data_IF_482572114428
#
_entry.id   IF_482572114428
#
_cell.length_a   1.000
_cell.length_b   1.000
_cell.length_c   1.000
_cell.angle_alpha   90.00
_cell.angle_beta   90.00
_cell.angle_gamma   90.00
#
_symmetry.space_group_name_H-M   'P 1'
#
loop_
_entity.id
_entity.type
_entity.pdbx_description
1 polymer ?
#
# COMPACT_ATOMS: atom_id res chain seq x y z
N UNK A 1 -22.76 12.29 29.61
CA UNK A 1 -22.37 11.66 28.43
C UNK A 1 -21.22 12.51 27.41
N UNK A 2 -20.43 11.93 27.27
CA UNK A 2 -19.36 12.48 26.74
C UNK A 2 -19.74 12.23 24.97
N UNK A 3 -20.13 13.14 24.35
CA UNK A 3 -19.79 12.78 22.81
C UNK A 3 -17.99 13.07 23.05
N UNK A 4 -17.39 11.86 22.21
CA UNK A 4 -16.28 11.58 21.63
C UNK A 4 -15.77 11.86 20.93
N UNK A 5 -15.81 13.53 20.64
CA UNK A 5 -15.34 14.34 19.66
C UNK A 5 -14.30 13.83 19.09
N UNK A 6 -14.19 13.47 17.48
CA UNK A 6 -12.61 13.17 16.98
C UNK A 6 -12.28 14.29 16.97
N UNK A 7 -10.58 13.55 17.34
CA UNK A 7 -9.39 14.75 17.82
C UNK A 7 -8.42 15.15 16.36
N UNK A 8 -9.18 15.32 15.30
CA UNK A 8 -9.18 15.98 14.03
C UNK A 8 -10.78 16.33 13.14
N UNK A 9 -10.82 18.00 13.92
CA UNK A 9 -12.29 18.09 12.98
C UNK A 9 -11.72 18.81 12.36
N UNK A 10 -11.01 18.90 11.60
CA UNK A 10 -10.82 19.27 10.07
C UNK A 10 -10.70 18.67 8.90
N UNK A 11 -10.89 16.92 9.15
CA UNK A 11 -11.36 16.10 8.19
C UNK A 11 -12.77 16.14 8.21
N UNK A 12 -13.32 16.51 9.50
CA UNK A 12 -15.03 16.49 9.58
C UNK A 12 -15.62 16.77 8.78
N UNK A 13 -15.50 17.44 7.64
CA UNK A 13 -16.64 17.91 6.69
C UNK A 13 -16.22 17.37 5.48
N UNK A 14 -14.76 16.64 5.40
CA UNK A 14 -14.70 15.97 3.95
C UNK A 14 -14.96 14.47 4.05
N UNK A 15 -14.86 14.04 5.57
CA UNK A 15 -15.61 12.96 5.41
C UNK A 15 -16.90 12.59 5.45
N UNK A 16 -17.80 13.53 6.14
CA UNK A 16 -19.26 13.84 5.77
C UNK A 16 -19.81 13.94 4.39
N UNK A 17 -18.76 14.85 3.72
CA UNK A 17 -19.23 14.67 1.85
C UNK A 17 -18.95 13.52 1.16
N UNK A 18 -17.89 12.72 1.54
CA UNK A 18 -17.49 11.75 0.95
C UNK A 18 -19.11 10.79 1.15
N UNK A 19 -18.86 10.74 2.80
CA UNK A 19 -19.83 9.60 3.02
C UNK A 19 -20.83 9.73 2.13
N UNK A 20 -21.90 11.00 2.26
CA UNK A 20 -23.07 11.16 1.65
C UNK A 20 -22.75 11.35 0.21
N UNK A 21 -22.07 11.37 -0.71
CA UNK A 21 -21.43 11.18 -1.83
C UNK A 21 -21.65 9.73 -1.92
N UNK A 22 -21.19 8.65 -1.52
CA UNK A 22 -21.02 7.09 -1.45
C UNK A 22 -22.38 6.80 -1.66
N UNK A 23 -23.43 7.35 -0.53
CA UNK A 23 -24.56 7.07 -0.12
C UNK A 23 -25.58 7.45 -1.48
N UNK A 24 -25.14 7.49 -1.86
CA UNK A 24 -26.27 8.65 -3.72
C UNK A 24 -25.60 7.57 -4.63
N UNK A 25 -24.44 7.09 -4.58
CA UNK A 25 -23.85 6.27 -5.84
C UNK A 25 -24.83 4.97 -6.23
N UNK A 26 -25.36 5.04 -7.07
CA UNK A 26 -26.09 4.39 -7.88
C UNK A 26 -25.62 3.24 -8.81
N UNK A 27 -24.27 3.49 -9.34
CA UNK A 27 -23.95 2.28 -10.33
C UNK A 27 -23.54 1.21 -9.83
N UNK A 28 -23.65 0.23 -10.28
CA UNK A 28 -23.03 -0.72 -10.25
C UNK A 28 -21.83 -1.32 -10.49
N UNK A 29 -20.96 -0.45 -10.93
CA UNK A 29 -19.76 -0.39 -11.49
C UNK A 29 -18.55 0.86 -11.15
N UNK A 30 -17.60 0.56 -10.17
CA UNK A 30 -16.65 1.75 -9.97
C UNK A 30 -15.01 1.53 -10.70
N UNK A 31 -15.21 2.13 -11.56
CA UNK A 31 -13.25 1.59 -11.79
C UNK A 31 -12.50 2.10 -11.38
N UNK A 32 -12.26 3.30 -10.41
CA UNK A 32 -11.35 3.78 -9.59
C UNK A 32 -12.09 4.49 -8.57
N UNK A 33 -11.55 4.07 -7.14
CA UNK A 33 -11.62 4.72 -5.62
C UNK A 33 -10.80 5.22 -5.08
N UNK A 34 -10.62 6.63 -4.85
CA UNK A 34 -9.20 7.55 -4.42
C UNK A 34 -10.15 8.43 -3.01
N UNK A 35 -9.23 7.87 -2.06
CA UNK A 35 -9.12 8.76 -0.83
C UNK A 35 -7.92 9.15 -0.61
N UNK A 36 -8.13 10.67 -0.37
CA UNK A 36 -6.70 11.46 0.13
C UNK A 36 -7.40 12.62 1.22
N UNK A 37 -6.91 12.15 2.76
CA UNK A 37 -7.14 12.51 3.64
C UNK A 37 -6.52 12.64 5.37
N UNK A 38 -6.42 13.68 5.83
CA UNK A 38 -5.85 13.11 7.48
C UNK A 38 -7.02 12.39 7.90
N UNK A 39 -5.82 11.37 8.10
CA UNK A 39 -7.42 10.07 8.97
C UNK A 39 -7.07 10.55 10.26
N UNK A 40 -8.16 10.03 10.82
CA UNK A 40 -7.87 9.78 12.55
C UNK A 40 -8.66 8.60 12.78
N UNK A 41 -8.03 7.73 13.85
CA UNK A 41 -9.18 6.36 14.33
C UNK A 41 -10.18 6.72 14.17
N UNK A 42 -10.90 7.77 14.74
CA UNK A 42 -12.15 8.00 14.72
C UNK A 42 -12.88 7.71 13.46
N UNK A 43 -13.04 7.62 12.26
CA UNK A 43 -12.77 7.54 10.83
C UNK A 43 -13.12 6.38 10.67
N UNK A 44 -12.13 5.06 11.32
CA UNK A 44 -11.99 3.70 10.40
C UNK A 44 -13.69 3.21 9.93
N UNK A 45 -14.28 3.45 10.68
CA UNK A 45 -15.91 2.79 9.90
C UNK A 45 -16.68 3.38 9.13
N UNK A 46 -16.11 5.20 8.51
CA UNK A 46 -16.35 5.39 7.57
C UNK A 46 -15.39 4.85 6.36
N UNK A 47 -14.23 4.62 6.59
CA UNK A 47 -13.33 4.51 5.65
C UNK A 47 -13.42 2.74 5.31
N UNK A 48 -13.83 2.03 6.63
CA UNK A 48 -14.51 0.56 6.36
C UNK A 48 -15.61 0.71 4.95
N UNK A 49 -16.33 1.41 5.66
CA UNK A 49 -18.00 1.73 4.62
C UNK A 49 -17.40 1.96 3.30
N UNK A 50 -16.77 3.38 3.06
CA UNK A 50 -16.05 3.41 1.85
C UNK A 50 -15.82 2.07 0.73
N UNK A 51 -15.09 1.38 1.51
CA UNK A 51 -14.24 0.27 1.15
C UNK A 51 -14.81 -0.48 0.46
N UNK A 52 -16.02 -0.90 1.46
CA UNK A 52 -17.03 -1.53 1.13
C UNK A 52 -18.28 -1.84 0.07
N UNK A 53 -18.23 -0.67 -0.29
CA UNK A 53 -19.14 -0.16 -1.35
C UNK A 53 -18.16 0.23 -2.56
N UNK A 54 -17.01 0.43 -2.69
CA UNK A 54 -15.65 0.24 -3.80
C UNK A 54 -15.96 -1.15 -3.93
N UNK A 55 -16.06 -1.77 -3.56
CA UNK A 55 -15.85 -3.69 -3.62
C UNK A 55 -17.04 -4.28 -3.98
N UNK A 56 -18.38 -3.76 -3.27
CA UNK A 56 -19.53 -3.88 -3.83
C UNK A 56 -19.56 -3.74 -5.34
N UNK A 57 -18.96 -2.42 -5.61
CA UNK A 57 -19.51 -2.06 -7.02
C UNK A 57 -18.21 -2.59 -7.74
N UNK A 58 -17.53 -3.14 -7.37
CA UNK A 58 -16.54 -4.22 -8.24
C UNK A 58 -14.89 -3.44 -8.84
N UNK A 59 -14.24 -2.74 -7.53
CA UNK A 59 -13.66 -1.60 -7.50
C UNK A 59 -12.28 -2.21 -8.36
N UNK A 60 -11.69 -1.73 -9.37
CA UNK A 60 -10.39 -2.12 -10.31
C UNK A 60 -9.53 -1.43 -9.59
N UNK A 61 -9.68 -0.21 -9.31
CA UNK A 61 -8.17 0.46 -8.84
C UNK A 61 -8.62 1.21 -7.43
N UNK A 62 -8.00 0.74 -6.52
CA UNK A 62 -7.83 1.08 -5.33
C UNK A 62 -6.84 1.72 -4.62
N UNK A 63 -7.01 3.21 -3.97
CA UNK A 63 -6.14 4.00 -3.83
C UNK A 63 -6.43 4.93 -2.60
N UNK A 64 -5.52 4.27 -1.35
CA UNK A 64 -6.01 4.90 0.06
C UNK A 64 -4.79 5.54 0.48
N UNK A 65 -4.72 7.25 0.69
CA UNK A 65 -3.97 8.03 1.12
C UNK A 65 -4.46 8.64 2.42
N UNK A 66 -4.09 7.92 3.42
CA UNK A 66 -4.48 8.48 4.92
C UNK A 66 -3.19 9.15 5.62
N UNK A 67 -3.05 10.12 5.70
CA UNK A 67 -2.43 11.18 6.35
C UNK A 67 -2.38 10.69 7.76
N UNK A 68 -1.49 10.96 8.22
CA UNK A 68 -1.26 10.74 9.89
C UNK A 68 -0.95 11.86 10.45
N UNK A 69 -1.74 12.69 11.68
CA UNK A 69 -1.21 13.56 12.33
C UNK A 69 -1.16 13.56 13.87
N UNK A 70 0.39 13.35 14.20
CA UNK A 70 0.86 13.07 15.82
C UNK A 70 0.68 11.23 15.86
N UNK A 71 1.11 10.51 17.04
CA UNK A 71 1.63 9.19 17.44
C UNK A 71 0.24 8.45 17.35
N UNK A 72 -0.55 8.54 15.83
CA UNK A 72 -1.93 8.02 15.75
C UNK A 72 -1.45 6.14 15.44
N UNK A 73 -2.76 5.47 15.93
CA UNK A 73 -2.84 4.18 15.33
C UNK A 73 -3.04 4.05 13.74
N UNK A 74 -2.03 3.77 12.69
CA UNK A 74 -2.62 3.71 11.54
C UNK A 74 -3.91 2.91 11.11
N UNK A 75 -4.48 2.99 10.23
CA UNK A 75 -5.14 1.99 9.44
C UNK A 75 -5.50 0.75 9.73
N UNK A 76 -6.47 -0.31 10.13
CA UNK A 76 -6.17 -1.67 10.25
C UNK A 76 -6.63 -1.69 8.64
N UNK A 77 -6.20 -2.45 7.55
CA UNK A 77 -7.09 -2.44 6.01
C UNK A 77 -8.14 -3.85 6.85
N UNK A 78 -9.10 -3.54 6.31
CA UNK A 78 -10.05 -4.76 6.42
C UNK A 78 -10.11 -5.80 5.33
N UNK A 79 -10.42 -7.24 6.42
CA UNK A 79 -9.99 -8.65 5.56
C UNK A 79 -10.91 -8.76 4.04
N UNK A 80 -11.39 -8.27 3.72
CA UNK A 80 -12.78 -8.49 2.22
C UNK A 80 -11.78 -7.59 1.51
N UNK A 81 -10.85 -6.87 1.91
CA UNK A 81 -9.99 -5.62 1.28
C UNK A 81 -8.75 -7.00 0.20
N UNK A 82 -8.22 -8.22 1.05
CA UNK A 82 -7.78 -9.34 0.31
C UNK A 82 -7.99 -10.17 -0.09
N UNK A 83 -9.58 -10.21 -0.18
CA UNK A 83 -10.44 -11.49 -1.04
C UNK A 83 -10.99 -10.81 -1.92
N UNK A 84 -11.25 -9.34 -2.64
CA UNK A 84 -11.69 -8.72 -3.56
C UNK A 84 -11.27 -9.15 -5.03
N UNK A 85 -12.25 -9.52 -5.55
CA UNK A 85 -11.19 -10.26 -7.24
C UNK A 85 -11.37 -9.33 -8.11
N UNK A 86 -11.79 -8.29 -8.29
CA UNK A 86 -12.24 -7.10 -9.15
C UNK A 86 -10.70 -6.03 -9.04
N UNK A 87 -9.99 -6.05 -7.72
CA UNK A 87 -8.85 -5.31 -7.69
C UNK A 87 -7.68 -5.79 -8.35
N UNK A 88 -7.17 -4.59 -9.56
CA UNK A 88 -5.74 -4.81 -10.32
C UNK A 88 -5.09 -3.57 -9.64
N UNK A 89 -5.57 -2.77 -9.33
CA UNK A 89 -4.24 -1.67 -8.93
C UNK A 89 -4.83 -1.49 -7.49
N UNK A 90 -3.19 -1.90 -6.65
CA UNK A 90 -3.94 -1.34 -5.03
C UNK A 90 -2.76 -0.43 -4.51
N UNK A 91 -3.43 0.65 -4.11
CA UNK A 91 -2.23 1.79 -3.43
C UNK A 91 -2.35 1.78 -1.72
N UNK A 92 -1.82 1.74 -1.16
CA UNK A 92 -1.80 1.84 0.29
C UNK A 92 -0.86 2.74 1.35
N UNK A 93 -1.42 3.72 1.12
CA UNK A 93 -0.58 4.88 2.86
C UNK A 93 -0.81 4.38 3.79
N UNK A 94 0.07 4.37 5.08
CA UNK A 94 -0.05 4.83 6.24
C UNK A 94 -1.51 3.35 6.59
N UNK A 95 -1.66 2.60 6.08
CA UNK A 95 -2.00 0.97 6.72
C UNK A 95 -1.26 -0.23 6.86
N UNK A 96 -2.23 -0.42 7.94
CA UNK A 96 -1.63 -1.93 8.76
C UNK A 96 -2.17 -2.87 7.74
N UNK A 97 -1.27 -3.58 7.27
CA UNK A 97 -1.82 -4.99 6.46
C UNK A 97 -1.99 -6.21 7.83
N UNK A 98 -3.10 -6.06 8.54
CA UNK A 98 -3.23 -7.70 9.38
C UNK A 98 -3.50 -8.58 8.24
N UNK A 99 -2.20 -9.19 8.00
CA UNK A 99 -1.90 -10.43 7.11
C UNK A 99 -2.37 -11.58 7.97
N UNK A 100 -3.42 -12.40 8.33
CA UNK A 100 -3.78 -13.23 9.63
C UNK A 100 -4.21 -14.47 8.64
N UNK A 101 -4.60 -14.49 6.76
CA UNK A 101 -5.16 -15.32 6.57
C UNK A 101 -4.82 -15.02 4.98
N UNK A 102 -5.47 -16.61 4.13
CA UNK A 102 -4.90 -16.11 2.66
C UNK A 102 -5.28 -14.96 2.26
N UNK A 103 -4.35 -14.02 1.19
CA UNK A 103 -4.59 -13.07 0.33
C UNK A 103 -4.74 -13.82 -0.87
N UNK A 104 -6.09 -13.62 -1.56
CA UNK A 104 -6.43 -13.80 -2.73
C UNK A 104 -6.70 -12.44 -3.41
N UNK A 105 -5.80 -11.96 -4.45
CA UNK A 105 -5.68 -10.94 -5.19
C UNK A 105 -5.41 -11.62 -6.48
N UNK A 106 -6.26 -12.07 -6.45
CA UNK A 106 -6.27 -13.07 -8.21
C UNK A 106 -6.21 -12.10 -9.03
N UNK A 107 -6.55 -11.06 -9.47
CA UNK A 107 -6.62 -10.22 -10.93
C UNK A 107 -5.42 -8.81 -10.27
N UNK A 108 -4.75 -8.98 -9.20
CA UNK A 108 -4.03 -7.70 -8.82
C UNK A 108 -2.97 -7.71 -9.85
N UNK A 109 -2.44 -6.65 -10.64
CA UNK A 109 -1.52 -6.02 -11.09
C UNK A 109 -0.48 -5.48 -10.88
N UNK A 110 -0.51 -4.71 -10.38
CA UNK A 110 0.25 -3.16 -9.36
C UNK A 110 -0.21 -2.91 -8.08
N UNK A 111 0.64 -3.08 -7.07
CA UNK A 111 0.55 -3.23 -5.98
C UNK A 111 1.42 -1.85 -5.64
N UNK A 112 1.23 -0.74 -5.10
CA UNK A 112 1.79 -0.17 -4.26
C UNK A 112 1.90 0.29 -2.62
N UNK A 113 2.70 0.23 -1.95
CA UNK A 113 2.50 0.29 -0.68
C UNK A 113 3.53 1.47 0.29
N UNK A 114 3.09 2.23 0.56
CA UNK A 114 3.31 3.48 1.28
C UNK A 114 3.51 3.18 3.02
N UNK A 115 4.73 3.66 3.47
CA UNK A 115 4.79 3.31 5.23
C UNK A 115 3.82 2.48 5.91
N UNK A 116 4.26 1.26 5.59
CA UNK A 116 3.56 -0.15 6.51
C UNK A 116 4.98 -0.67 6.71
N UNK A 117 5.19 -1.28 7.81
CA UNK A 117 5.93 -2.50 8.44
C UNK A 117 4.95 -3.74 7.64
N UNK A 118 6.23 -3.96 6.84
CA UNK A 118 6.46 -4.96 6.15
C UNK A 118 7.23 -5.84 6.09
N UNK A 119 6.61 -6.94 7.00
CA UNK A 119 7.75 -8.36 7.08
C UNK A 119 8.13 -8.60 5.55
N UNK A 120 9.18 -9.58 5.73
CA UNK A 120 9.33 -10.62 5.24
C UNK A 120 8.23 -11.69 4.60
N UNK A 121 7.60 -12.33 5.65
CA UNK A 121 6.59 -12.81 5.83
C UNK A 121 5.27 -12.28 5.22
N UNK A 122 5.26 -11.01 5.26
CA UNK A 122 4.15 -10.25 4.72
C UNK A 122 4.10 -10.30 3.31
N UNK A 123 5.61 -9.94 2.49
CA UNK A 123 5.62 -9.85 1.03
C UNK A 123 5.86 -11.20 0.63
N UNK A 124 5.83 -12.45 1.46
CA UNK A 124 5.73 -13.59 0.37
C UNK A 124 4.31 -14.25 0.60
N UNK A 125 3.71 -13.68 1.57
CA UNK A 125 1.74 -14.05 1.62
C UNK A 125 1.22 -12.84 0.43
N UNK A 126 1.94 -11.69 0.15
CA UNK A 126 0.82 -10.66 -0.67
C UNK A 126 1.54 -11.75 -2.20
N UNK A 127 2.77 -12.29 -2.32
CA UNK A 127 3.35 -12.77 -4.14
C UNK A 127 2.54 -13.71 -3.91
N UNK A 128 2.28 -15.23 -3.04
CA UNK A 128 1.41 -15.95 -3.27
C UNK A 128 -0.11 -16.05 -3.50
N UNK A 129 -0.45 -14.85 -2.69
CA UNK A 129 -2.12 -14.42 -2.87
C UNK A 129 -2.07 -13.66 -4.31
N UNK A 130 -1.55 -12.86 -5.18
CA UNK A 130 -1.33 -12.26 -6.25
C UNK A 130 -0.27 -12.87 -7.54
N UNK A 131 -1.16 -14.31 -8.15
CA UNK A 131 -0.19 -14.42 -9.29
C UNK A 131 -0.22 -13.85 -10.69
N UNK A 132 -0.93 -12.72 -10.36
CA UNK A 132 -0.76 -11.19 -11.95
C UNK A 132 -0.88 -10.79 -11.59
N UNK A 133 0.76 -10.46 -10.65
CA UNK A 133 1.17 -9.23 -10.08
C UNK A 133 2.36 -9.35 -10.51
N UNK A 134 2.82 -7.49 -12.09
CA UNK A 134 4.05 -7.40 -12.48
C UNK A 134 4.42 -6.28 -11.76
N UNK A 135 3.89 -5.66 -11.14
CA UNK A 135 4.24 -4.54 -10.32
C UNK A 135 4.17 -4.17 -9.41
N UNK A 136 5.06 -4.18 -8.16
CA UNK A 136 5.45 -3.72 -7.22
C UNK A 136 6.09 -2.45 -6.38
N UNK A 137 5.68 -1.72 -5.72
CA UNK A 137 6.27 -0.23 -5.46
C UNK A 137 6.43 -0.10 -3.82
N UNK A 138 7.61 0.01 -2.66
CA UNK A 138 7.67 0.05 -1.86
C UNK A 138 8.05 1.73 -1.57
N UNK A 139 7.32 2.55 -0.52
CA UNK A 139 7.89 3.52 -0.33
C UNK A 139 7.74 3.56 0.90
N UNK A 140 8.60 4.24 1.53
CA UNK A 140 9.31 4.59 2.76
C UNK A 140 9.49 3.53 3.48
N UNK A 141 9.82 2.26 3.41
CA UNK A 141 10.49 1.39 3.94
C UNK A 141 11.83 1.56 4.97
N UNK A 142 12.17 2.49 5.58
CA UNK A 142 12.88 2.91 6.68
C UNK A 142 13.78 1.94 7.53
N UNK A 143 13.08 0.77 7.75
CA UNK A 143 13.82 -0.21 8.79
C UNK A 143 13.57 -1.78 7.94
N UNK A 144 13.75 -1.62 6.71
CA UNK A 144 13.48 -3.11 5.88
C UNK A 144 15.22 -3.10 5.53
N UNK A 145 15.45 -4.49 6.32
CA UNK A 145 16.96 -4.50 5.80
C UNK A 145 17.55 -5.41 4.51
N UNK A 146 16.39 -6.28 4.18
CA UNK A 146 16.57 -6.96 3.08
C UNK A 146 15.22 -7.03 2.29
N UNK A 147 14.83 -7.28 1.36
CA UNK A 147 13.77 -7.36 0.39
C UNK A 147 14.28 -8.74 -0.53
N UNK A 148 13.58 -9.91 -0.39
CA UNK A 148 13.27 -10.95 -1.05
C UNK A 148 12.38 -11.22 -2.00
N UNK A 149 12.30 -10.84 -3.32
CA UNK A 149 11.37 -11.16 -4.26
C UNK A 149 11.77 -12.31 -5.14
N UNK A 150 11.31 -13.58 -4.94
CA UNK A 150 11.54 -14.87 -5.69
C UNK A 150 10.23 -15.34 -6.36
N UNK A 151 9.84 -14.41 -7.41
CA UNK A 151 8.61 -14.29 -8.04
C UNK A 151 8.98 -14.09 -9.52
N UNK A 152 8.19 -15.26 -10.43
CA UNK A 152 8.67 -14.30 -11.38
C UNK A 152 7.26 -13.31 -12.33
N UNK A 153 6.14 -13.44 -11.72
CA UNK A 153 5.52 -12.44 -12.35
C UNK A 153 6.02 -10.90 -12.02
N UNK A 154 6.08 -10.19 -11.08
CA UNK A 154 7.14 -9.34 -11.05
C UNK A 154 8.07 -8.89 -12.13
N UNK A 155 7.48 -8.13 -13.07
CA UNK A 155 8.78 -7.64 -13.81
C UNK A 155 9.28 -6.05 -13.00
N UNK A 156 8.68 -5.42 -12.72
CA UNK A 156 8.81 -3.92 -12.25
C UNK A 156 9.08 -3.92 -10.83
N UNK A 157 10.34 -3.47 -10.43
CA UNK A 157 10.61 -3.46 -8.77
C UNK A 157 10.74 -1.86 -8.35
N UNK A 158 10.02 -1.31 -7.66
CA UNK A 158 9.88 0.53 -7.40
C UNK A 158 10.39 0.54 -5.67
N UNK A 159 11.54 1.02 -5.21
CA UNK A 159 11.57 1.29 -4.04
C UNK A 159 11.92 2.78 -3.85
N UNK A 160 11.24 3.73 -3.30
CA UNK A 160 10.97 5.09 -3.13
C UNK A 160 10.81 5.86 -1.56
N UNK A 161 11.75 6.63 -1.58
CA UNK A 161 12.18 7.10 0.11
C UNK A 161 12.15 6.75 0.95
N UNK A 162 13.31 5.31 0.73
CA UNK A 162 13.72 4.76 1.81
C UNK A 162 14.89 5.39 2.12
N UNK A 163 14.77 6.42 3.14
CA UNK A 163 15.86 6.90 4.10
C UNK A 163 15.97 6.07 5.11
N UNK A 164 17.35 6.23 5.87
CA UNK A 164 17.90 5.75 6.99
C UNK A 164 17.91 6.50 7.98
N UNK A 165 17.31 6.85 9.17
CA UNK A 165 17.44 7.43 10.53
C UNK A 165 18.98 7.48 11.12
N UNK A 166 19.72 6.73 10.44
CA UNK A 166 21.42 6.62 10.93
C UNK A 166 21.98 6.28 9.72
N UNK A 167 23.44 6.80 9.58
CA UNK A 167 24.27 6.30 8.48
C UNK A 167 24.60 4.94 8.38
N UNK A 168 24.69 4.28 7.30
CA UNK A 168 25.25 3.06 7.47
C UNK A 168 23.83 1.26 7.20
N UNK A 169 22.84 2.12 7.26
CA UNK A 169 21.61 1.04 7.05
C UNK A 169 21.77 0.81 5.83
N UNK A 170 21.88 -0.71 5.27
CA UNK A 170 22.14 -1.17 3.73
C UNK A 170 20.62 -2.07 3.77
N UNK A 171 19.89 -1.75 2.18
CA UNK A 171 19.41 -2.72 1.89
C UNK A 171 19.62 -3.73 0.86
N UNK A 172 19.37 -5.05 1.41
CA UNK A 172 19.53 -6.52 0.56
C UNK A 172 18.68 -6.39 -0.13
N UNK A 173 18.82 -6.43 -1.82
CA UNK A 173 17.54 -6.76 -2.50
C UNK A 173 18.19 -7.82 -3.43
N UNK A 174 17.14 -9.31 -3.31
CA UNK A 174 17.34 -10.05 -3.80
C UNK A 174 16.14 -10.34 -4.58
N UNK A 175 15.95 -9.94 -6.24
CA UNK A 175 15.09 -9.97 -7.20
C UNK A 175 15.16 -10.62 -8.47
N UNK A 176 14.77 -11.78 -8.49
CA UNK A 176 15.92 -12.43 -9.65
C UNK A 176 15.18 -12.64 -10.83
N UNK A 177 13.94 -12.34 -11.21
CA UNK A 177 12.93 -12.22 -12.31
C UNK A 177 12.65 -10.80 -12.54
N UNK A 178 13.06 -9.77 -11.82
CA UNK A 178 12.64 -8.49 -12.30
C UNK A 178 13.23 -8.13 -13.48
N UNK A 179 12.82 -7.22 -14.16
CA UNK A 179 13.54 -6.73 -15.78
C UNK A 179 13.90 -4.93 -15.08
N UNK A 180 12.98 -4.60 -14.20
CA UNK A 180 12.95 -2.83 -14.07
C UNK A 180 13.42 -2.70 -12.77
N UNK A 181 14.25 -2.47 -12.64
CA UNK A 181 14.62 -1.25 -11.15
C UNK A 181 14.59 -0.14 -10.89
N UNK A 182 13.66 0.75 -10.23
CA UNK A 182 13.96 1.95 -9.79
C UNK A 182 13.98 2.21 -8.44
N UNK A 183 14.96 3.31 -7.95
CA UNK A 183 15.36 3.38 -6.81
C UNK A 183 15.35 4.98 -6.95
N UNK A 184 14.06 6.07 -5.96
CA UNK A 184 13.64 7.17 -6.23
C UNK A 184 13.16 8.06 -5.10
N UNK A 185 13.73 9.21 -5.24
CA UNK A 185 13.47 10.03 -4.20
C UNK A 185 14.63 9.76 -3.28
N UNK A 186 14.28 10.43 -2.18
CA UNK A 186 15.29 10.77 -0.90
C UNK A 186 15.46 9.60 -0.65
N UNK A 187 17.16 9.24 -0.68
CA UNK A 187 17.41 8.07 0.10
C UNK A 187 19.06 8.20 1.00
N UNK A 188 18.88 9.53 1.59
CA UNK A 188 20.13 10.12 2.29
C UNK A 188 20.08 8.93 3.76
N UNK A 189 21.83 8.63 3.66
CA UNK A 189 22.20 7.77 5.11
C UNK A 189 21.48 5.91 4.28
N UNK A 190 21.22 6.12 3.52
CA UNK A 190 21.13 4.56 3.08
C UNK A 190 21.86 4.11 2.17
N UNK A 191 22.24 2.59 1.99
CA UNK A 191 23.01 2.18 1.33
C UNK A 191 21.94 1.47 0.50
N UNK A 192 22.40 0.94 -0.83
CA UNK A 192 21.34 -0.16 -1.52
C UNK A 192 22.30 -1.12 -2.27
N UNK A 193 22.43 -3.08 -1.70
CA UNK A 193 23.12 -3.82 -2.28
C UNK A 193 22.14 -4.89 -3.40
N UNK A 194 22.55 -5.03 -4.34
CA UNK A 194 21.89 -5.49 -5.77
C UNK A 194 22.76 -7.12 -5.40
N UNK A 195 21.92 -8.30 -4.53
CA UNK A 195 22.31 -9.62 -4.55
C UNK A 195 21.94 -10.61 -5.13
N UNK A 196 21.05 -10.63 -5.78
CA UNK A 196 20.74 -11.39 -7.04
C UNK A 196 19.43 -10.56 -8.00
N UNK A 197 19.65 -10.01 -9.01
CA UNK A 197 19.18 -9.34 -9.50
C UNK A 197 19.43 -10.06 -11.51
N UNK A 198 19.62 -11.03 -11.08
CA UNK A 198 19.81 -11.80 -12.64
C UNK A 198 19.29 -11.38 -13.81
N UNK A 199 18.36 -10.72 -13.91
CA UNK A 199 17.06 -10.95 -14.74
C UNK A 199 16.96 -9.42 -15.31
N UNK A 200 17.64 -8.49 -14.26
CA UNK A 200 17.74 -7.19 -14.62
C UNK A 200 17.97 -6.81 -15.90
N UNK A 201 16.85 -5.77 -16.53
CA UNK A 201 17.59 -5.20 -17.94
C UNK A 201 17.37 -3.39 -17.75
N UNK A 202 16.87 -3.16 -16.85
CA UNK A 202 16.72 -1.45 -16.62
C UNK A 202 16.84 -1.19 -15.52
N UNK A 203 17.88 -0.26 -15.11
CA UNK A 203 18.15 0.76 -13.83
C UNK A 203 17.51 1.59 -13.85
N UNK A 204 17.04 2.72 -12.93
CA UNK A 204 16.86 4.31 -13.02
C UNK A 204 16.60 4.74 -11.53
N UNK A 205 17.76 5.34 -10.94
CA UNK A 205 18.13 5.87 -9.96
C UNK A 205 18.19 7.12 -9.84
N UNK A 206 17.18 7.26 -9.20
CA UNK A 206 16.83 9.33 -8.73
C UNK A 206 16.61 9.88 -7.53
N UNK A 207 17.45 10.58 -7.21
CA UNK A 207 17.50 11.43 -6.45
C UNK A 207 16.57 12.61 -6.23
#
# INVERSE_FOLDING_TARGET
>A
MFHNRCSLPSSQPFVERITRTLENYRAGYMKKFAVDFMYNKCYASQVDNWILLGIRNKVEDLDLRLHLCSPIRPYKLPHHVYQAPSITNLSLQNCILGLNGAVAWKSLKSLSISTVDLTEDAIEMILSGSPALEFLKINACRQMKNLNINFAGVKTLVIQNCNAEFSDLLLEISAPYIQSLHILGTTYGRGFQLINVSSLVTAKINY
#
